data_IF_337523321839
#
_entry.id   IF_337523321839
#
_cell.length_a   1.000
_cell.length_b   1.000
_cell.length_c   1.000
_cell.angle_alpha   90.00
_cell.angle_beta   90.00
_cell.angle_gamma   90.00
#
_symmetry.space_group_name_H-M   'P 1'
#
loop_
_entity.id
_entity.type
_entity.pdbx_description
1 polymer ?
#
# COMPACT_ATOMS: atom_id res chain seq x y z
N UNK A 1 22.25 2.79 -33.67
CA UNK A 1 22.38 2.13 -32.88
C UNK A 1 22.57 3.23 -31.65
N UNK A 2 21.52 2.78 -30.49
CA UNK A 2 21.61 3.14 -29.27
C UNK A 2 20.90 4.71 -28.99
N UNK A 3 19.76 4.85 -28.85
CA UNK A 3 19.36 6.11 -27.45
C UNK A 3 18.86 4.99 -26.55
N UNK A 4 19.88 4.40 -25.91
CA UNK A 4 19.56 4.11 -24.60
C UNK A 4 18.68 4.69 -23.66
N UNK A 5 18.01 4.01 -23.20
CA UNK A 5 16.81 4.39 -21.70
C UNK A 5 17.30 6.16 -21.09
N UNK A 6 16.66 6.98 -21.11
CA UNK A 6 16.58 8.14 -20.31
C UNK A 6 16.21 7.30 -19.11
N UNK A 7 17.17 6.81 -17.90
CA UNK A 7 16.32 5.99 -16.98
C UNK A 7 15.91 6.91 -15.72
N UNK A 8 14.85 6.68 -15.28
CA UNK A 8 14.84 7.11 -13.71
C UNK A 8 15.38 8.21 -13.43
N UNK A 9 16.13 9.22 -13.48
CA UNK A 9 16.41 10.33 -12.76
C UNK A 9 15.64 11.29 -12.49
N UNK A 10 14.45 11.46 -13.79
CA UNK A 10 13.12 12.71 -13.34
C UNK A 10 12.56 11.79 -12.45
N UNK A 11 12.41 10.49 -11.93
CA UNK A 11 11.74 10.79 -10.82
C UNK A 11 11.83 9.84 -9.55
N UNK A 12 13.70 10.61 -9.34
CA UNK A 12 14.36 9.90 -7.99
C UNK A 12 13.83 11.62 -7.97
N UNK A 13 14.19 12.56 -8.31
CA UNK A 13 14.48 13.94 -8.07
C UNK A 13 12.78 14.62 -7.48
N UNK A 14 11.82 13.97 -7.58
CA UNK A 14 10.67 14.67 -7.40
C UNK A 14 10.45 13.69 -6.15
N UNK A 15 10.81 12.51 -5.65
CA UNK A 15 10.43 11.85 -4.91
C UNK A 15 11.09 12.27 -3.35
N UNK A 16 12.12 12.72 -3.37
CA UNK A 16 12.99 13.83 -2.20
C UNK A 16 12.58 14.83 -1.88
N UNK A 17 11.67 15.41 -2.96
CA UNK A 17 11.11 16.96 -2.71
C UNK A 17 9.52 17.16 -2.21
N UNK A 18 8.89 15.72 -2.30
CA UNK A 18 7.35 15.56 -1.74
C UNK A 18 6.88 14.86 -0.69
N UNK A 19 7.39 14.20 0.37
CA UNK A 19 7.72 12.82 1.04
C UNK A 19 5.96 12.21 0.59
N UNK A 20 6.58 11.66 -0.92
CA UNK A 20 5.30 10.85 -1.29
C UNK A 20 5.33 9.39 -1.22
N UNK A 21 4.29 8.51 -1.13
CA UNK A 21 4.31 7.18 -1.36
C UNK A 21 3.93 6.43 -2.15
N UNK A 22 4.07 7.15 -3.38
CA UNK A 22 3.20 6.76 -4.69
C UNK A 22 3.51 6.08 -5.48
N UNK A 23 4.14 4.93 -5.08
CA UNK A 23 4.48 3.85 -5.65
C UNK A 23 3.44 2.86 -5.21
N UNK A 24 2.83 2.58 -3.45
CA UNK A 24 2.51 1.64 -2.81
C UNK A 24 0.62 1.41 -2.93
N UNK A 25 0.30 2.61 -3.68
CA UNK A 25 -1.23 1.87 -4.27
C UNK A 25 -1.32 2.07 -5.89
N UNK A 26 0.02 1.94 -6.49
CA UNK A 26 -0.50 1.33 -7.71
C UNK A 26 -0.54 0.06 -8.04
N UNK A 27 -1.26 -0.88 -6.81
CA UNK A 27 -0.98 -2.43 -7.68
C UNK A 27 -2.71 -2.35 -8.25
N UNK A 28 -2.42 -2.31 -9.35
CA UNK A 28 -3.65 -2.18 -10.26
C UNK A 28 -3.69 -4.66 -10.01
N UNK A 29 -5.06 -5.11 -9.98
CA UNK A 29 -5.02 -6.15 -10.20
C UNK A 29 -4.35 -7.19 -9.13
N UNK A 30 -4.05 -7.00 -7.90
CA UNK A 30 -3.50 -7.37 -6.98
C UNK A 30 -4.43 -8.38 -5.89
N UNK A 31 -3.69 -9.73 -5.93
CA UNK A 31 -5.30 -10.29 -5.13
C UNK A 31 -4.61 -9.65 -3.85
N UNK A 32 -3.93 -9.24 -2.95
CA UNK A 32 -3.68 -8.36 -1.73
C UNK A 32 -2.51 -7.83 -1.41
N UNK A 33 -3.00 -6.80 -0.35
CA UNK A 33 -2.03 -5.92 0.18
C UNK A 33 -1.14 -6.47 1.01
N UNK A 34 0.05 -6.59 1.03
CA UNK A 34 1.02 -6.83 2.23
C UNK A 34 1.76 -5.20 2.95
N UNK A 35 1.65 -5.47 3.87
CA UNK A 35 2.73 -4.04 4.77
C UNK A 35 3.64 -4.27 5.35
N UNK A 36 4.85 -4.09 4.94
CA UNK A 36 6.11 -4.82 5.68
C UNK A 36 6.98 -3.41 6.43
N UNK A 37 6.59 -2.05 6.06
CA UNK A 37 6.60 -1.32 6.60
C UNK A 37 5.65 -0.15 7.44
N UNK A 38 6.09 0.59 8.46
CA UNK A 38 5.55 1.60 9.36
C UNK A 38 5.23 2.96 8.57
N UNK A 39 5.97 3.03 7.22
CA UNK A 39 6.14 4.78 7.23
C UNK A 39 4.84 5.30 7.23
N UNK A 40 4.65 6.62 7.90
CA UNK A 40 3.73 7.52 7.93
C UNK A 40 2.95 7.59 7.08
N UNK A 41 3.14 7.61 5.68
CA UNK A 41 2.26 7.38 4.53
C UNK A 41 1.35 6.49 4.60
N UNK A 42 1.41 5.14 5.31
CA UNK A 42 0.70 4.31 5.22
C UNK A 42 -0.24 4.32 6.63
N UNK A 43 -0.16 5.00 7.65
CA UNK A 43 -1.02 4.95 8.18
C UNK A 43 -3.00 5.12 8.06
N UNK A 44 -3.02 5.92 7.10
CA UNK A 44 -4.05 6.21 7.07
C UNK A 44 -4.61 6.44 5.33
N UNK A 45 -4.28 5.22 4.69
CA UNK A 45 -4.85 5.10 3.18
C UNK A 45 -6.06 5.66 2.86
N UNK A 46 -6.46 6.04 1.83
CA UNK A 46 -7.75 5.85 1.29
C UNK A 46 -8.25 4.48 1.28
N UNK A 47 -9.44 3.66 1.82
CA UNK A 47 -9.47 2.39 2.22
C UNK A 47 -10.38 2.02 0.98
N UNK A 48 -11.41 2.76 0.75
CA UNK A 48 -12.21 2.92 -0.77
C UNK A 48 -11.55 2.38 -1.95
N UNK A 49 -10.00 2.89 -1.97
CA UNK A 49 -9.44 3.39 -3.09
C UNK A 49 -8.66 2.00 -2.81
N UNK A 50 -8.13 1.26 -1.62
CA UNK A 50 -7.45 -0.11 -1.70
C UNK A 50 -8.16 -0.85 -2.22
N UNK A 51 -9.86 -0.83 -1.58
CA UNK A 51 -9.99 -1.74 -1.98
C UNK A 51 -11.10 -2.14 -3.53
N UNK A 52 -11.27 -0.77 -4.01
CA UNK A 52 -11.27 -1.13 -5.51
C UNK A 52 -9.94 -1.78 -6.60
N UNK A 53 -9.03 -1.44 -5.85
CA UNK A 53 -7.99 -1.41 -6.58
C UNK A 53 -7.54 -3.59 -6.11
N UNK A 54 -7.87 -4.14 -5.66
CA UNK A 54 -7.39 -5.29 -4.84
C UNK A 54 -8.60 -5.98 -6.04
N UNK A 55 -8.46 -7.31 -5.99
CA UNK A 55 -9.35 -8.16 -6.35
C UNK A 55 -10.15 -8.91 -5.63
N UNK A 56 -9.65 -8.98 -4.26
CA UNK A 56 -9.97 -9.65 -3.25
C UNK A 56 -9.86 -8.50 -2.05
N UNK A 57 -10.69 -8.04 -1.17
CA UNK A 57 -10.09 -7.01 -0.33
C UNK A 57 -9.48 -7.99 1.30
N UNK A 58 -7.99 -8.30 0.61
CA UNK A 58 -7.18 -9.06 1.45
C UNK A 58 -6.30 -7.81 1.92
N UNK A 59 -5.87 -8.15 3.27
CA UNK A 59 -4.81 -7.36 3.65
C UNK A 59 -4.18 -8.00 4.83
N UNK A 60 -2.79 -8.25 4.23
CA UNK A 60 -1.40 -8.52 5.99
C UNK A 60 -0.75 -7.70 6.16
N UNK A 61 -1.10 -7.36 7.48
CA UNK A 61 -0.15 -6.11 8.33
C UNK A 61 0.73 -6.07 9.06
N UNK A 62 2.03 -6.66 8.65
CA UNK A 62 2.84 -7.35 9.32
C UNK A 62 3.20 -6.20 10.45
N UNK A 63 2.96 -4.91 10.19
CA UNK A 63 3.42 -3.56 11.35
C UNK A 63 2.18 -3.51 12.22
N UNK A 64 0.82 -4.18 12.33
CA UNK A 64 0.22 -3.60 12.90
C UNK A 64 -0.94 -2.53 12.93
N UNK A 65 -0.52 -1.94 11.68
CA UNK A 65 -0.95 -0.34 11.57
C UNK A 65 -2.72 0.17 11.52
N UNK A 66 -3.53 -1.26 11.44
CA UNK A 66 -4.71 -1.13 11.25
C UNK A 66 -5.41 -2.14 12.52
N UNK A 67 -6.80 -1.86 13.17
CA UNK A 67 -7.01 -2.02 13.85
C UNK A 67 -8.78 -3.16 13.20
N UNK A 68 -8.17 -5.02 13.94
CA UNK A 68 -8.53 -5.37 13.58
C UNK A 68 -10.43 -5.10 12.91
N UNK A 69 -11.27 -4.73 14.24
CA UNK A 69 -12.30 -4.73 14.30
C UNK A 69 -12.71 -3.58 13.13
N UNK A 70 -11.98 -2.38 12.93
CA UNK A 70 -12.22 -1.92 12.01
C UNK A 70 -11.92 -1.93 10.28
N UNK A 71 -11.35 -2.78 10.23
CA UNK A 71 -11.00 -3.67 8.99
C UNK A 71 -11.92 -4.23 8.14
N UNK A 72 -12.38 -5.02 10.17
CA UNK A 72 -13.79 -6.23 9.55
C UNK A 72 -15.48 -5.20 9.15
N UNK A 73 -14.99 -3.98 9.47
CA UNK A 73 -15.76 -3.11 9.53
C UNK A 73 -16.52 -2.45 7.66
N UNK A 74 -14.89 -2.09 7.57
CA UNK A 74 -14.83 -1.85 6.00
C UNK A 74 -15.44 -2.78 5.02
N UNK A 75 -14.39 -4.06 5.52
CA UNK A 75 -15.31 -4.92 4.71
C UNK A 75 -13.88 -5.98 4.23
N UNK A 76 -12.71 -5.83 4.46
CA UNK A 76 -11.40 -6.25 4.30
C UNK A 76 -11.55 -7.74 5.26
N UNK A 77 -10.49 -8.83 4.40
CA UNK A 77 -10.19 -9.84 5.46
C UNK A 77 -9.02 -8.99 5.67
N UNK A 78 -8.40 -9.37 7.00
CA UNK A 78 -7.40 -8.75 7.87
C UNK A 78 -6.57 -9.75 8.55
N UNK A 79 -4.61 -9.80 8.32
CA UNK A 79 -4.64 -10.51 9.05
C UNK A 79 -3.02 -9.44 9.70
N UNK A 80 -3.62 -9.81 11.07
CA UNK A 80 -2.19 -9.04 11.76
C UNK A 80 -1.44 -10.21 12.75
N UNK A 81 -0.10 -9.62 13.12
CA UNK A 81 0.80 -10.18 13.68
C UNK A 81 -0.06 -10.30 14.84
N UNK A 82 -0.20 -11.48 15.53
CA UNK A 82 -0.19 -11.82 17.17
C UNK A 82 -1.61 -11.13 17.19
N UNK A 83 -2.60 -11.08 16.77
CA UNK A 83 -3.87 -10.48 16.87
C UNK A 83 -4.82 -11.47 16.60
N UNK A 84 -6.16 -11.17 17.68
CA UNK A 84 -7.13 -12.39 17.10
C UNK A 84 -7.92 -11.51 16.40
N UNK A 85 -8.78 -12.08 15.09
CA UNK A 85 -9.15 -11.54 14.12
C UNK A 85 -10.99 -11.94 14.20
#
# INVERSE_FOLDING_TARGET
>A
MGEFIRPLRALERTAEEYGLPLRVLQAVDADALVIVTEWKAFKSPDFAVVKTRLKNPVIFDGRNLFEPADMKTLGFEYHGIGREI
#
